data_IF_327384100161
#
_entry.id   IF_327384100161
#
_cell.length_a   1.000
_cell.length_b   1.000
_cell.length_c   1.000
_cell.angle_alpha   90.00
_cell.angle_beta   90.00
_cell.angle_gamma   90.00
#
_symmetry.space_group_name_H-M   'P 1'
#
loop_
_entity.id
_entity.type
_entity.pdbx_description
1 polymer ?
#
# COMPACT_ATOMS: atom_id res chain seq x y z
N UNK A 1 25.40 0.78 14.55
CA UNK A 1 24.00 1.56 15.31
C UNK A 1 23.70 1.72 14.14
N UNK A 2 22.32 0.93 13.69
CA UNK A 2 21.38 1.22 12.22
C UNK A 2 20.82 2.15 12.21
N UNK A 3 20.93 2.64 11.21
CA UNK A 3 20.07 4.28 11.15
C UNK A 3 18.94 3.42 10.18
N UNK A 4 17.60 3.50 11.06
CA UNK A 4 16.45 3.24 10.32
C UNK A 4 15.78 4.52 10.05
N UNK A 5 15.94 4.55 8.08
CA UNK A 5 14.89 5.47 7.79
C UNK A 5 13.47 4.50 7.64
N UNK A 6 12.79 6.36 8.39
CA UNK A 6 11.57 5.85 8.17
C UNK A 6 10.98 6.76 7.30
N UNK A 7 10.56 6.22 6.39
CA UNK A 7 9.57 6.21 5.13
C UNK A 7 7.95 7.07 5.90
N UNK A 8 7.47 7.99 5.64
CA UNK A 8 6.14 8.09 5.83
C UNK A 8 5.84 7.82 4.48
N UNK A 9 4.42 7.05 4.44
CA UNK A 9 3.61 7.01 2.98
C UNK A 9 2.35 7.27 3.61
N UNK A 10 1.42 8.48 2.70
CA UNK A 10 0.02 7.84 2.42
C UNK A 10 -0.25 7.54 2.17
N UNK A 11 -1.63 6.17 2.18
CA UNK A 11 -1.88 5.72 1.80
C UNK A 11 -3.59 6.21 1.52
N UNK A 12 -4.07 6.09 0.28
CA UNK A 12 -5.99 6.61 -0.12
C UNK A 12 -6.73 5.09 -0.55
N UNK A 13 -7.79 4.41 0.03
CA UNK A 13 -8.64 4.10 0.03
C UNK A 13 -9.55 4.83 -0.98
N UNK A 14 -9.65 4.27 -2.26
CA UNK A 14 -11.29 4.63 -3.14
C UNK A 14 -12.11 4.18 -3.80
N UNK A 15 -13.38 4.14 -4.27
CA UNK A 15 -14.20 3.29 -5.13
C UNK A 15 -14.70 1.97 -4.24
N UNK A 16 -14.82 2.27 -2.84
CA UNK A 16 -15.50 1.39 -1.91
C UNK A 16 -14.34 0.67 -1.49
N UNK A 17 -12.69 0.51 -1.39
CA UNK A 17 -11.50 -0.07 -0.82
C UNK A 17 -11.47 0.21 0.41
N UNK A 18 -12.17 1.67 0.63
CA UNK A 18 -12.22 1.81 2.30
C UNK A 18 -12.82 1.16 3.13
N UNK A 19 -14.30 0.67 3.08
CA UNK A 19 -14.25 0.05 3.76
C UNK A 19 -13.82 -1.54 4.31
N UNK A 20 -12.96 -1.74 3.31
CA UNK A 20 -11.79 -3.20 3.99
C UNK A 20 -11.01 -2.83 4.42
N UNK A 21 -10.74 -1.28 4.72
CA UNK A 21 -9.64 -0.69 5.93
C UNK A 21 -10.22 0.45 6.98
N UNK A 22 -11.37 -0.06 7.32
CA UNK A 22 -11.90 0.48 8.14
C UNK A 22 -13.40 1.40 7.88
N UNK A 23 -13.51 2.05 6.84
CA UNK A 23 -14.12 2.74 6.68
C UNK A 23 -13.09 4.34 6.27
N UNK A 24 -12.20 4.21 6.44
CA UNK A 24 -11.05 5.28 6.40
C UNK A 24 -10.72 5.46 5.16
N UNK A 25 -10.27 6.66 4.27
CA UNK A 25 -10.33 7.14 3.12
C UNK A 25 -8.43 7.54 3.02
N UNK A 26 -7.92 7.85 3.95
CA UNK A 26 -6.58 8.20 4.67
C UNK A 26 -5.62 7.45 5.34
N UNK A 27 -4.79 6.64 5.27
CA UNK A 27 -3.86 6.18 6.09
C UNK A 27 -2.24 6.52 6.24
N UNK A 28 -2.19 7.15 7.29
CA UNK A 28 -0.48 7.60 7.24
C UNK A 28 0.18 6.29 7.89
N UNK A 29 1.10 6.17 6.95
CA UNK A 29 1.92 4.38 7.15
C UNK A 29 3.08 5.17 7.33
N UNK A 30 3.83 4.97 8.82
CA UNK A 30 5.13 4.97 8.81
C UNK A 30 5.80 3.93 8.64
N UNK A 31 6.86 2.85 7.45
CA UNK A 31 7.54 2.13 7.00
C UNK A 31 9.05 2.43 7.63
N UNK A 32 9.44 0.99 7.82
CA UNK A 32 10.72 1.25 8.60
C UNK A 32 11.96 0.74 7.40
N UNK A 33 12.58 1.67 6.39
CA UNK A 33 13.22 1.37 5.30
C UNK A 33 14.58 0.43 6.33
N UNK A 34 14.86 -0.84 6.22
CA UNK A 34 16.22 -1.42 6.81
C UNK A 34 17.41 -0.86 5.38
N UNK A 35 18.55 -0.03 5.73
CA UNK A 35 19.18 0.32 4.81
C UNK A 35 19.51 -0.65 3.22
N UNK A 36 19.16 -1.79 3.49
CA UNK A 36 19.44 -2.97 2.43
C UNK A 36 18.30 -2.96 1.19
N UNK A 37 16.86 -2.47 1.78
CA UNK A 37 16.00 -2.92 1.42
C UNK A 37 14.80 -1.94 0.61
N UNK A 38 15.01 -1.10 -0.22
CA UNK A 38 13.71 -0.47 -0.98
C UNK A 38 12.50 -1.14 -0.89
N UNK A 39 11.15 -0.39 -0.32
CA UNK A 39 10.09 -0.36 -0.37
C UNK A 39 9.83 -0.60 -1.49
N UNK A 40 8.68 -1.84 -2.08
CA UNK A 40 8.55 -2.00 -3.35
C UNK A 40 7.10 -2.32 -3.19
N UNK A 41 6.07 -1.83 -3.86
CA UNK A 41 4.61 -2.49 -4.18
C UNK A 41 4.13 -3.75 -3.28
N UNK A 42 5.01 -4.78 -4.40
CA UNK A 42 4.93 -5.93 -3.60
C UNK A 42 5.33 -6.51 -2.67
N UNK A 43 6.03 -5.79 -1.91
CA UNK A 43 6.65 -5.73 -0.38
C UNK A 43 5.03 -5.33 0.18
N UNK A 44 4.80 -3.89 0.02
CA UNK A 44 3.75 -2.87 0.87
C UNK A 44 2.55 -3.76 0.39
N UNK A 45 2.20 -4.57 -0.61
CA UNK A 45 0.76 -4.66 -0.59
C UNK A 45 0.22 -5.72 0.72
N UNK A 46 1.33 -6.84 1.07
CA UNK A 46 1.09 -8.24 2.29
C UNK A 46 1.18 -7.12 3.21
N UNK A 47 2.05 -6.01 3.42
CA UNK A 47 2.06 -5.52 4.82
C UNK A 47 0.71 -4.48 4.68
N UNK A 48 0.17 -3.74 3.95
CA UNK A 48 -0.86 -3.08 4.14
C UNK A 48 -2.20 -4.36 3.95
N UNK A 49 -1.90 -5.45 4.03
CA UNK A 49 -2.76 -6.89 4.45
C UNK A 49 -2.94 -6.85 5.56
N UNK A 50 -1.39 -7.21 6.53
CA UNK A 50 -1.71 -7.72 7.95
C UNK A 50 -1.63 -6.41 8.81
N UNK A 51 -1.14 -5.13 7.94
CA UNK A 51 -1.35 -3.79 9.37
C UNK A 51 -2.45 -2.92 9.23
N UNK A 52 -3.72 -3.23 7.74
CA UNK A 52 -4.06 -1.97 7.67
C UNK A 52 -5.76 -2.83 7.81
N UNK A 53 -5.55 -3.87 6.85
CA UNK A 53 -6.84 -4.23 6.17
C UNK A 53 -7.48 -4.99 7.34
N UNK A 54 -9.21 -4.81 7.65
CA UNK A 54 -9.91 -4.93 8.95
C UNK A 54 -11.04 -5.82 8.28
N UNK A 55 -10.88 -5.99 7.15
CA UNK A 55 -11.70 -6.86 6.41
C UNK A 55 -11.39 -8.49 5.80
N UNK A 56 -11.89 -9.24 5.24
CA UNK A 56 -11.69 -10.67 4.29
C UNK A 56 -10.11 -9.81 3.16
N UNK A 57 -9.15 -10.66 3.94
CA UNK A 57 -7.68 -10.12 2.49
C UNK A 57 -7.94 -10.63 1.00
N UNK A 58 -8.94 -11.78 0.99
CA UNK A 58 -9.35 -12.33 -0.41
C UNK A 58 -10.28 -11.36 -1.44
N UNK A 59 -11.06 -9.91 -0.57
CA UNK A 59 -11.38 -9.15 -1.52
C UNK A 59 -10.23 -7.79 -1.73
N UNK A 60 -9.66 -8.18 -1.31
CA UNK A 60 -8.14 -7.00 -1.72
C UNK A 60 -7.06 -7.62 -2.51
N UNK A 61 -6.45 -8.72 -1.84
CA UNK A 61 -5.47 -9.20 -2.80
C UNK A 61 -6.02 -10.42 -3.55
N UNK A 62 -5.58 -11.56 -4.36
CA UNK A 62 -5.82 -12.40 -4.93
C UNK A 62 -4.68 -13.03 -5.47
N UNK A 63 -3.99 -14.14 -4.51
CA UNK A 63 -2.56 -14.75 -4.88
C UNK A 63 -1.98 -13.51 -4.01
N UNK A 64 -0.59 -13.24 -5.39
CA UNK A 64 0.40 -12.13 -4.84
C UNK A 64 0.17 -10.89 -5.01
N UNK A 65 -1.42 -10.90 -6.04
CA UNK A 65 -1.25 -9.52 -6.55
C UNK A 65 -2.51 -8.87 -6.23
N UNK A 66 -2.65 -7.55 -6.62
CA UNK A 66 -3.82 -6.92 -6.18
C UNK A 66 -4.92 -7.68 -7.07
N UNK A 67 -6.55 -7.49 -6.26
CA UNK A 67 -7.69 -8.31 -7.22
C UNK A 67 -7.58 -7.73 -8.36
N UNK A 68 -7.74 -8.09 -9.58
CA UNK A 68 -7.96 -7.40 -10.77
C UNK A 68 -9.36 -6.76 -11.25
N UNK A 69 -9.19 -5.29 -11.34
CA UNK A 69 -10.40 -4.44 -10.89
C UNK A 69 -9.91 -3.01 -9.92
N UNK A 70 -8.91 -3.83 -9.06
CA UNK A 70 -8.30 -2.59 -8.21
C UNK A 70 -6.97 -1.88 -9.04
N UNK A 71 -7.43 -0.79 -8.86
CA UNK A 71 -6.28 0.16 -9.60
C UNK A 71 -5.05 0.61 -8.71
N UNK A 72 -3.68 0.48 -8.88
CA UNK A 72 -2.87 1.22 -7.41
C UNK A 72 -1.92 2.12 -8.10
N UNK A 73 -1.97 3.07 -7.94
CA UNK A 73 -1.56 4.57 -8.16
C UNK A 73 -0.43 4.65 -7.31
N UNK A 74 0.76 5.29 -7.78
CA UNK A 74 1.99 5.63 -6.89
C UNK A 74 2.43 6.95 -7.34
N UNK A 75 2.14 8.01 -6.45
CA UNK A 75 2.44 9.72 -6.59
C UNK A 75 1.46 9.69 -8.02
N UNK A 76 0.07 9.37 -8.21
CA UNK A 76 -0.55 9.74 -9.04
C UNK A 76 -0.40 9.14 -10.71
N UNK A 77 0.90 8.31 -11.01
CA UNK A 77 1.26 7.58 -11.75
C UNK A 77 1.15 5.88 -11.04
N UNK A 78 1.24 5.29 -12.47
CA UNK A 78 0.88 3.94 -12.52
C UNK A 78 2.04 2.95 -11.66
N UNK A 79 1.91 2.03 -10.53
CA UNK A 79 2.98 1.91 -10.20
C UNK A 79 3.75 0.96 -10.99
N UNK A 80 3.61 0.46 -11.99
CA UNK A 80 4.49 -0.23 -12.93
C UNK A 80 5.32 0.33 -13.32
N UNK A 81 5.13 1.98 -13.76
CA UNK A 81 6.48 2.59 -14.18
C UNK A 81 7.20 3.37 -12.76
N UNK A 82 7.40 3.11 -11.12
CA UNK A 82 8.12 3.53 -10.57
C UNK A 82 8.45 2.58 -9.50
N UNK A 83 10.44 3.34 -10.02
CA UNK A 83 10.66 2.74 -8.55
C UNK A 83 10.79 3.27 -7.03
N UNK A 84 10.50 4.19 -6.31
CA UNK A 84 10.04 4.46 -5.12
C UNK A 84 9.01 4.99 -5.04
N UNK A 85 8.76 5.01 -3.51
CA UNK A 85 7.40 5.13 -3.02
C UNK A 85 7.26 6.07 -1.88
N UNK A 86 6.59 7.05 -2.38
CA UNK A 86 6.05 8.42 -1.31
C UNK A 86 4.80 8.33 -0.85
N UNK A 87 3.46 8.39 -1.92
CA UNK A 87 1.97 8.55 -1.74
C UNK A 87 1.82 7.27 -2.99
N UNK A 88 0.64 6.48 -2.05
CA UNK A 88 -0.08 5.88 -2.89
C UNK A 88 -1.52 5.95 -2.77
N UNK A 89 -2.42 5.64 -3.53
CA UNK A 89 -3.56 5.46 -4.40
C UNK A 89 -4.20 4.28 -4.70
N UNK A 90 -5.21 3.82 -4.04
CA UNK A 90 -5.85 2.47 -4.49
C UNK A 90 -7.30 2.81 -4.71
N UNK A 91 -7.79 2.66 -5.66
CA UNK A 91 -9.24 2.81 -6.02
C UNK A 91 -9.54 1.32 -7.07
N UNK A 92 -11.02 1.11 -6.68
CA UNK A 92 -11.62 0.16 -8.06
C UNK A 92 -11.79 1.32 -8.49
#
# INVERSE_FOLDING_TARGET
>A
MEEKNNINLIVEFGGGAELLFGNVKKHNVTLTEDNLSKWTIRKLLPWLKNNLLKERPELFLQDETVRPGILVLVNDADWELMVCIHVVKLTV
#
